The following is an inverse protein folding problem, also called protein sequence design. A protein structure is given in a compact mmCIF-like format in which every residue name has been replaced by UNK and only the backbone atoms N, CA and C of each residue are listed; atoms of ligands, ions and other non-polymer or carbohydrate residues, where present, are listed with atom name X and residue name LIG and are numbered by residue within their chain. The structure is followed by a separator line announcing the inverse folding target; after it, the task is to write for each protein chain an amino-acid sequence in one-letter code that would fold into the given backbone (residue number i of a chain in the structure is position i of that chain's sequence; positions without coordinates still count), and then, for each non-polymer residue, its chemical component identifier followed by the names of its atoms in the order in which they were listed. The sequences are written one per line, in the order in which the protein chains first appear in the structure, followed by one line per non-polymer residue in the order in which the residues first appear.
data_IF_381318054558
#
_entry.id   IF_381318054558
#
_cell.length_a   1.000
_cell.length_b   1.000
_cell.length_c   1.000
_cell.angle_alpha   90.00
_cell.angle_beta   90.00
_cell.angle_gamma   90.00
#
_symmetry.space_group_name_H-M   'P 1'
#
loop_
_entity.id
_entity.type
_entity.pdbx_description
1 polymer ?
#
# COMPACT_ATOMS: atom_id res chain seq x y z
N UNK A 1 4.95 2.57 17.35
CA UNK A 1 4.64 1.46 17.30
C UNK A 1 3.54 0.64 17.67
N UNK A 2 3.00 0.87 18.72
CA UNK A 2 1.18 0.70 19.13
C UNK A 2 0.06 1.47 18.58
N UNK A 3 0.40 2.35 18.09
CA UNK A 3 -1.24 2.80 17.10
C UNK A 3 -1.53 2.33 15.94
N UNK A 4 0.25 1.81 14.97
CA UNK A 4 -0.20 1.44 13.67
C UNK A 4 -0.12 -0.73 14.03
N UNK A 5 0.05 -0.91 14.97
CA UNK A 5 -0.34 -2.25 15.14
C UNK A 5 -1.77 -2.58 15.06
N UNK A 6 -3.10 -1.87 15.82
CA UNK A 6 -4.34 -1.22 16.05
C UNK A 6 -4.52 -0.70 14.89
N UNK A 7 -4.63 -1.07 13.79
CA UNK A 7 -5.02 -0.85 12.01
C UNK A 7 -5.27 -2.38 11.15
N UNK A 8 -6.18 -2.63 11.00
CA UNK A 8 -6.42 -3.29 10.11
C UNK A 8 -6.95 -4.53 11.19
N UNK A 9 -7.50 -4.49 12.53
CA UNK A 9 -7.88 -5.14 13.24
C UNK A 9 -9.23 -6.28 12.85
N UNK A 10 -9.40 -8.06 13.48
CA UNK A 10 -9.66 -9.04 12.80
C UNK A 10 -11.32 -8.46 12.49
N UNK A 11 -12.00 -7.48 12.86
CA UNK A 11 -13.42 -6.93 12.23
C UNK A 11 -13.09 -5.82 11.12
N UNK A 12 -12.51 -4.99 10.98
CA UNK A 12 -12.17 -4.62 9.90
C UNK A 12 -11.50 -5.23 8.51
N UNK A 13 -10.88 -5.92 8.65
CA UNK A 13 -10.08 -6.67 8.02
C UNK A 13 -10.77 -7.74 7.43
N UNK A 14 -11.84 -8.67 8.11
CA UNK A 14 -12.53 -9.68 7.84
C UNK A 14 -13.24 -9.15 6.42
N UNK A 15 -13.71 -7.66 6.58
CA UNK A 15 -14.37 -7.37 5.73
C UNK A 15 -13.65 -6.51 4.49
N UNK A 16 -12.40 -5.97 4.54
CA UNK A 16 -11.66 -5.74 3.67
C UNK A 16 -12.04 -5.55 2.09
N UNK A 17 -11.89 -7.17 1.71
CA UNK A 17 -11.67 -7.28 0.37
C UNK A 17 -13.03 -7.33 -0.38
N UNK A 18 -14.27 -6.88 0.62
CA UNK A 18 -15.36 -6.58 -0.13
C UNK A 18 -15.80 -5.29 0.21
N UNK A 19 -14.95 -4.11 0.78
CA UNK A 19 -14.97 -3.08 0.31
C UNK A 19 -14.26 -2.13 -0.44
N UNK A 20 -13.15 -3.25 -1.20
CA UNK A 20 -12.64 -2.57 -2.51
C UNK A 20 -12.78 -4.61 -3.45
N UNK A 21 -14.25 -4.62 -3.28
CA UNK A 21 -14.43 -5.70 -4.31
C UNK A 21 -14.67 -4.97 -6.37
N UNK A 22 -14.83 -3.74 -6.03
CA UNK A 22 -14.66 -3.26 -7.11
C UNK A 22 -13.44 -2.49 -7.91
N UNK A 23 -12.10 -2.79 -7.26
CA UNK A 23 -10.74 -2.76 -6.97
C UNK A 23 -10.57 -3.11 -8.61
N UNK A 24 -9.81 -2.97 -9.58
CA UNK A 24 -9.18 -3.63 -10.39
C UNK A 24 -7.49 -3.61 -10.34
N UNK A 25 -7.37 -4.75 -9.20
CA UNK A 25 -6.16 -5.05 -8.98
C UNK A 25 -5.24 -5.77 -9.98
N UNK A 26 -5.65 -6.36 -11.20
CA UNK A 26 -5.02 -6.93 -12.13
C UNK A 26 -4.45 -5.90 -13.14
N UNK A 27 -4.88 -4.61 -12.89
CA UNK A 27 -4.74 -3.70 -14.02
C UNK A 27 -3.43 -2.88 -13.39
N UNK A 28 -3.79 -3.08 -11.69
CA UNK A 28 -2.98 -2.53 -11.26
C UNK A 28 -1.28 -3.81 -10.85
N UNK A 29 -1.40 -4.96 -11.53
CA UNK A 29 -0.56 -5.54 -11.15
C UNK A 29 -0.20 -6.15 -13.00
N UNK A 30 -0.74 -5.29 -14.05
CA UNK A 30 -0.37 -5.41 -15.16
C UNK A 30 0.43 -4.32 -15.32
N UNK A 31 0.12 -3.08 -14.60
CA UNK A 31 1.11 -1.46 -14.66
C UNK A 31 2.21 -2.24 -13.54
N UNK A 32 2.23 -2.78 -12.64
CA UNK A 32 3.58 -2.96 -12.38
C UNK A 32 4.82 -3.87 -12.89
N UNK A 33 4.21 -4.64 -13.82
CA UNK A 33 4.48 -5.78 -14.87
C UNK A 33 5.36 -4.44 -15.61
N UNK A 34 4.70 -3.86 -16.55
CA UNK A 34 5.12 -3.04 -17.53
C UNK A 34 5.71 -2.13 -16.82
N UNK A 35 6.16 -2.02 -15.99
CA UNK A 35 7.25 -0.89 -15.16
C UNK A 35 8.44 -1.74 -15.31
N UNK A 36 8.41 -2.84 -14.89
CA UNK A 36 9.74 -4.28 -14.60
C UNK A 36 10.49 -3.99 -16.27
N UNK A 37 9.46 -4.12 -17.45
CA UNK A 37 9.71 -4.33 -18.50
C UNK A 37 10.43 -2.96 -19.22
N UNK A 38 9.76 -2.37 -18.81
CA UNK A 38 10.23 -0.72 -19.40
C UNK A 38 11.92 -0.64 -18.81
N UNK A 39 11.70 -1.07 -17.83
CA UNK A 39 13.02 -0.03 -17.10
C UNK A 39 14.13 -1.57 -16.88
N UNK A 40 13.77 -2.40 -17.93
CA UNK A 40 14.64 -3.31 -17.97
C UNK A 40 15.37 -4.53 -17.39
N UNK A 41 14.66 -4.47 -16.38
CA UNK A 41 14.80 -5.44 -14.83
C UNK A 41 14.53 -6.83 -15.21
N UNK A 42 15.12 -7.85 -15.47
CA UNK A 42 14.42 -9.09 -15.36
C UNK A 42 14.07 -9.58 -14.05
N UNK A 43 13.21 -9.33 -13.69
CA UNK A 43 11.84 -9.61 -12.49
C UNK A 43 11.77 -11.02 -11.99
N UNK A 44 11.67 -11.48 -11.02
CA UNK A 44 10.81 -12.77 -10.61
C UNK A 44 10.96 -13.10 -9.14
N UNK A 45 11.42 -12.19 -8.69
CA UNK A 45 11.19 -12.12 -7.03
C UNK A 45 10.85 -10.64 -6.69
N UNK A 46 9.45 -10.91 -5.96
CA UNK A 46 9.03 -9.22 -5.48
C UNK A 46 9.23 -9.48 -3.98
N UNK A 47 9.58 -8.44 -3.21
CA UNK A 47 8.92 -8.36 -1.82
C UNK A 47 7.79 -7.17 -2.15
N UNK A 48 6.74 -7.23 -1.17
CA UNK A 48 5.49 -6.56 -1.20
C UNK A 48 5.11 -6.35 0.25
N UNK A 49 5.55 -4.69 0.34
CA UNK A 49 5.55 -3.96 1.49
C UNK A 49 3.62 -3.45 1.99
N UNK A 50 3.33 -3.79 2.98
CA UNK A 50 1.75 -3.75 3.58
C UNK A 50 1.21 -4.63 2.34
N UNK A 51 1.12 -5.61 2.37
CA UNK A 51 0.49 -6.76 1.17
C UNK A 51 -0.52 -6.62 1.47
N UNK A 52 -1.56 -7.20 2.98
CA UNK A 52 -2.94 -6.66 2.84
C UNK A 52 -2.80 -8.00 2.79
N UNK A 53 -4.20 -8.23 2.42
CA UNK A 53 -4.86 -9.87 1.94
C UNK A 53 -4.43 -10.45 0.80
N UNK A 54 -3.30 -10.09 0.38
CA UNK A 54 -2.61 -10.79 -1.02
C UNK A 54 -3.52 -10.60 -2.11
N UNK A 55 -4.03 -9.38 -2.17
CA UNK A 55 -4.93 -9.14 -3.63
C UNK A 55 -4.13 -9.01 -4.69
N UNK A 56 -2.95 -8.38 -4.83
CA UNK A 56 -1.56 -8.09 -5.77
C UNK A 56 -0.95 -9.53 -6.44
N UNK A 57 -0.98 -10.25 -5.35
CA UNK A 57 -0.39 -11.58 -5.28
C UNK A 57 -1.18 -12.86 -6.12
N UNK A 58 -2.62 -12.30 -5.52
CA UNK A 58 -3.33 -13.27 -6.63
C UNK A 58 -3.22 -12.90 -8.34
N UNK A 59 -2.70 -11.88 -8.78
CA UNK A 59 -2.22 -11.51 -10.00
C UNK A 59 -0.69 -11.47 -10.44
N UNK A 60 -0.22 -11.32 -9.54
CA UNK A 60 1.17 -11.45 -9.99
C UNK A 60 1.88 -12.40 -9.94
N UNK A 61 1.48 -13.54 -9.62
CA UNK A 61 1.61 -14.96 -9.16
C UNK A 61 1.20 -15.75 -10.31
N UNK A 62 0.10 -14.97 -10.85
CA UNK A 62 -0.66 -15.78 -12.59
C UNK A 62 0.61 -15.25 -13.73
N UNK A 63 0.68 -13.86 -13.47
CA UNK A 63 1.99 -13.50 -13.95
C UNK A 63 3.31 -14.05 -14.00
N UNK A 64 3.62 -15.13 -13.24
CA UNK A 64 4.67 -15.82 -13.00
C UNK A 64 5.58 -15.44 -11.80
N UNK A 65 5.13 -14.12 -11.32
CA UNK A 65 6.32 -13.67 -10.32
C UNK A 65 6.14 -14.74 -8.92
N UNK A 66 7.17 -15.09 -8.18
CA UNK A 66 7.56 -14.90 -6.67
C UNK A 66 7.08 -14.05 -6.01
N UNK A 67 6.22 -13.80 -5.20
CA UNK A 67 5.89 -12.93 -4.27
C UNK A 67 6.33 -13.18 -2.56
N UNK A 68 6.75 -12.53 -1.53
CA UNK A 68 6.90 -12.34 -0.59
C UNK A 68 6.14 -11.14 0.10
N UNK A 69 4.98 -11.10 0.74
CA UNK A 69 4.31 -10.27 1.23
C UNK A 69 4.85 -10.14 2.79
N UNK A 70 4.62 -8.52 3.35
CA UNK A 70 4.93 -8.53 4.62
C UNK A 70 3.53 -7.72 5.16
N UNK A 71 2.74 -7.94 5.93
CA UNK A 71 2.17 -6.66 6.35
C UNK A 71 2.15 -6.44 8.00
N UNK A 72 1.93 -5.29 8.74
CA UNK A 72 2.07 -5.38 10.53
C UNK A 72 0.73 -6.13 10.92
N UNK A 73 -1.07 -6.05 10.07
CA UNK A 73 -1.46 -7.06 10.68
C UNK A 73 -1.55 -8.45 10.47
N UNK A 74 -1.89 -9.12 11.92
CA UNK A 74 -1.54 -10.54 11.61
C UNK A 74 -2.80 -11.09 11.21
N UNK A 75 -3.94 -10.70 11.24
CA UNK A 75 -5.60 -10.43 10.23
C UNK A 75 -5.09 -10.48 8.65
N UNK A 76 -4.66 -9.30 8.27
CA UNK A 76 -4.11 -9.15 7.11
C UNK A 76 -3.48 -10.53 6.42
N UNK A 77 -2.37 -10.77 6.99
CA UNK A 77 -1.44 -12.02 6.74
C UNK A 77 -2.03 -13.51 7.37
N UNK A 78 -3.01 -13.53 7.72
CA UNK A 78 -3.67 -14.71 8.30
C UNK A 78 -5.06 -14.77 7.16
N UNK A 79 -5.48 -13.69 6.63
CA UNK A 79 -6.28 -13.76 5.28
C UNK A 79 -5.21 -14.27 3.73
N UNK A 80 -4.61 -13.91 3.67
CA UNK A 80 -3.47 -13.62 2.83
C UNK A 80 -2.79 -15.26 2.44
N UNK A 81 -2.61 -15.94 3.75
CA UNK A 81 -2.35 -17.63 3.63
C UNK A 81 -3.42 -18.02 3.44
N UNK A 82 -4.41 -17.81 3.92
CA UNK A 82 -5.76 -18.87 4.00
C UNK A 82 -5.81 -19.11 2.18
N UNK A 83 -5.88 -18.03 1.79
CA UNK A 83 -6.27 -17.86 -0.08
C UNK A 83 -4.85 -19.23 -0.62
N UNK A 84 -4.07 -19.65 -0.41
CA UNK A 84 -3.09 -20.70 -0.66
C UNK A 84 -2.33 -20.14 -2.30
N UNK A 85 -2.59 -19.08 -2.95
CA UNK A 85 -1.96 -18.22 -3.92
C UNK A 85 -0.68 -19.31 -4.22
N UNK A 86 0.01 -19.42 -5.20
CA UNK A 86 1.26 -20.43 -5.86
C UNK A 86 1.96 -19.38 -5.67
N UNK A 87 3.35 -19.65 -5.60
CA UNK A 87 4.20 -18.85 -5.15
C UNK A 87 4.72 -17.86 -4.36
N UNK A 88 3.90 -17.59 -3.69
CA UNK A 88 3.36 -16.18 -2.68
C UNK A 88 4.03 -16.82 -1.08
N UNK A 89 4.32 -16.04 -0.53
CA UNK A 89 5.21 -16.40 0.84
C UNK A 89 4.16 -15.40 1.89
N UNK A 90 4.13 -15.16 3.09
CA UNK A 90 4.10 -14.28 3.85
C UNK A 90 4.36 -13.94 5.10
N UNK A 91 4.32 -12.73 6.06
CA UNK A 91 4.82 -13.17 6.95
C UNK A 91 4.47 -11.55 7.74
N UNK A 92 4.48 -11.75 9.14
CA UNK A 92 4.28 -10.37 9.66
C UNK A 92 5.30 -9.29 10.28
N UNK A 93 5.25 -7.92 9.69
CA UNK A 93 6.48 -7.67 9.64
C UNK A 93 5.85 -6.37 9.50
N UNK A 94 6.92 -5.19 10.41
CA UNK A 94 6.98 -3.51 10.18
C UNK A 94 7.68 -3.39 9.01
N UNK A 95 7.29 -2.11 7.84
CA UNK A 95 7.66 -2.18 6.39
C UNK A 95 9.14 -0.91 6.98
N UNK A 96 9.29 -0.50 8.24
CA UNK A 96 10.09 0.40 8.48
C UNK A 96 11.23 -0.52 9.56
N UNK A 97 10.80 -2.24 9.69
CA UNK A 97 11.60 -2.35 10.46
C UNK A 97 11.72 -3.95 9.94
N UNK A 98 12.44 -4.60 9.15
CA UNK A 98 12.29 -5.94 8.74
C UNK A 98 13.66 -6.18 8.47
N UNK A 99 14.16 -7.92 8.70
CA UNK A 99 15.10 -8.35 8.43
C UNK A 99 14.84 -9.62 7.91
N UNK A 100 14.43 -9.95 6.47
CA UNK A 100 14.46 -11.25 5.49
C UNK A 100 15.66 -11.87 4.93
N UNK A 101 16.18 -12.87 5.24
CA UNK A 101 17.74 -13.50 4.66
C UNK A 101 17.21 -14.02 3.00
N UNK A 102 16.63 -12.92 2.52
CA UNK A 102 16.54 -13.18 0.90
C UNK A 102 16.69 -11.70 0.14
N UNK A 103 16.66 -12.30 -0.68
CA UNK A 103 17.17 -10.66 -1.73
C UNK A 103 16.30 -10.88 -2.72
N UNK A 104 15.60 -9.76 -3.63
CA UNK A 104 14.30 -9.32 -4.22
C UNK A 104 15.09 -8.39 -5.19
N UNK A 105 14.26 -8.90 -6.59
CA UNK A 105 14.56 -7.64 -7.79
C UNK A 105 13.93 -6.53 -7.84
N UNK A 106 12.75 -6.98 -7.02
CA UNK A 106 12.08 -5.47 -6.91
C UNK A 106 11.29 -5.66 -5.63
N UNK A 107 10.70 -4.41 -4.95
CA UNK A 107 9.99 -4.21 -4.10
C UNK A 107 8.94 -3.16 -4.52
N UNK A 108 8.02 -3.84 -4.01
CA UNK A 108 6.49 -2.51 -4.58
C UNK A 108 5.98 -2.60 -2.54
N UNK A 109 5.36 -1.24 -2.93
CA UNK A 109 4.25 -0.72 -1.94
C UNK A 109 3.38 0.06 -2.58
N UNK A 110 2.20 -0.60 -2.75
CA UNK A 110 0.84 -0.14 -3.48
C UNK A 110 -0.19 -0.24 -2.62
N UNK A 111 -1.31 0.44 -3.47
CA UNK A 111 -2.57 0.92 -2.51
C UNK A 111 -2.36 2.03 -1.38
N UNK A 112 -1.03 3.12 -1.52
CA UNK A 112 -0.56 3.75 -0.19
C UNK A 112 -0.48 3.43 0.81
N UNK A 113 -0.33 2.17 1.23
CA UNK A 113 0.42 1.63 1.83
C UNK A 113 1.80 2.37 2.93
N UNK A 114 2.29 2.37 1.98
CA UNK A 114 3.67 3.37 2.41
C UNK A 114 3.36 4.81 3.57
N UNK A 115 1.91 5.04 3.01
CA UNK A 115 1.60 6.35 3.40
C UNK A 115 1.41 6.43 5.16
N UNK A 116 1.37 5.01 5.69
CA UNK A 116 1.47 4.63 7.25
C UNK A 116 2.54 4.85 7.55
N UNK A 117 3.29 5.25 6.84
CA UNK A 117 4.88 5.76 7.82
C UNK A 117 5.08 6.67 7.59
N UNK A 118 4.22 7.17 9.09
CA UNK A 118 4.15 9.23 9.24
C UNK A 118 5.64 10.37 9.83
N UNK A 119 6.07 9.35 10.29
CA UNK A 119 7.55 10.28 10.91
C UNK A 119 8.88 9.74 9.99
N UNK A 120 9.55 10.80 9.91
CA UNK A 120 10.65 10.73 8.57
C UNK A 120 11.42 9.76 9.23
N UNK A 121 11.62 9.16 10.09
CA UNK A 121 12.93 8.21 10.43
C UNK A 121 12.40 6.77 9.99
N UNK A 122 10.94 6.83 9.90
CA UNK A 122 9.96 5.20 9.24
C UNK A 122 10.40 5.08 8.05
N UNK A 123 10.69 6.72 6.93
CA UNK A 123 10.35 6.12 5.51
C UNK A 123 12.04 6.20 5.11
N UNK A 124 12.87 6.37 6.41
CA UNK A 124 14.55 6.52 6.27
C UNK A 124 14.55 4.90 6.37
N UNK A 125 14.25 4.39 7.59
CA UNK A 125 14.41 3.14 7.67
C UNK A 125 14.05 2.41 6.52
N UNK A 126 12.56 2.11 6.32
CA UNK A 126 12.41 1.71 5.40
C UNK A 126 12.76 1.57 3.90
N UNK A 127 13.29 2.64 3.59
CA UNK A 127 14.45 2.88 2.45
C UNK A 127 15.23 2.30 2.56
N UNK A 128 16.03 2.36 3.69
CA UNK A 128 17.64 1.23 3.87
C UNK A 128 17.06 0.03 4.40
N UNK A 129 15.96 -0.68 4.87
CA UNK A 129 16.17 -2.23 4.56
C UNK A 129 15.56 -2.72 3.46
N UNK A 130 14.79 -2.09 2.23
CA UNK A 130 14.41 -2.10 0.75
C UNK A 130 16.13 -2.00 0.33
N UNK A 131 16.61 -1.87 0.48
CA UNK A 131 17.96 -1.35 -0.14
C UNK A 131 18.61 -2.11 0.27
N UNK A 132 18.59 -2.92 1.44
CA UNK A 132 19.64 -3.92 2.24
C UNK A 132 18.68 -5.53 1.86
N UNK A 133 17.75 -5.46 1.05
CA UNK A 133 16.83 -6.44 0.53
C UNK A 133 16.72 -6.73 -1.17
N UNK A 134 17.40 -5.35 -1.45
CA UNK A 134 17.17 -5.81 -3.30
C UNK A 134 18.55 -6.50 -3.75
N UNK A 135 18.24 -6.90 -4.47
CA UNK A 135 19.91 -7.55 -5.42
C UNK A 135 19.90 -6.05 -6.81
N UNK A 136 21.57 -6.27 -6.61
CA UNK A 136 21.80 -4.95 -7.39
C UNK A 136 21.31 -4.55 -8.62
N UNK A 137 20.77 -3.39 -9.14
CA UNK A 137 19.93 -2.63 -10.16
C UNK A 137 18.33 -2.98 -9.53
N UNK A 138 17.68 -3.17 -8.33
CA UNK A 138 16.55 -3.88 -8.06
C UNK A 138 16.12 -2.41 -7.92
N UNK A 139 14.66 -2.59 -8.28
CA UNK A 139 13.83 -1.55 -8.61
C UNK A 139 12.75 -1.41 -7.36
N UNK A 140 12.69 -0.24 -6.89
CA UNK A 140 11.70 0.27 -5.91
C UNK A 140 10.37 0.45 -6.70
N UNK A 141 9.08 0.20 -6.16
CA UNK A 141 7.87 1.22 -6.77
C UNK A 141 7.00 1.04 -5.52
N UNK A 142 6.70 2.75 -5.26
CA UNK A 142 6.04 3.09 -4.51
C UNK A 142 4.90 3.65 -4.57
N UNK A 143 3.36 3.19 -4.06
CA UNK A 143 2.16 3.97 -4.73
C UNK A 143 2.08 5.10 -3.09
N UNK A 144 2.18 6.44 -3.20
CA UNK A 144 1.61 7.16 -2.35
C UNK A 144 0.17 7.99 -2.46
N UNK A 145 -0.73 8.87 -1.85
CA UNK A 145 -0.96 10.29 -1.90
C UNK A 145 -0.20 11.33 -2.33
N UNK A 146 -0.78 11.74 -3.64
CA UNK A 146 0.52 13.03 -3.84
C UNK A 146 -0.09 14.43 -3.31
N UNK A 147 0.73 14.67 -2.59
CA UNK A 147 0.38 16.30 -1.64
C UNK A 147 -0.15 17.54 -2.69
N UNK A 148 -0.01 17.75 -3.60
CA UNK A 148 -0.24 18.07 -4.57
C UNK A 148 -2.04 18.24 -4.64
N UNK A 149 -2.33 17.22 -5.24
CA UNK A 149 -3.95 16.39 -5.53
C UNK A 149 -5.30 16.72 -3.96
N UNK A 150 -4.14 15.82 -3.02
CA UNK A 150 -4.42 16.20 -1.75
C UNK A 150 -4.75 17.57 -1.00
N UNK A 151 -3.90 18.59 -1.33
CA UNK A 151 -4.14 20.02 -0.98
C UNK A 151 -5.25 20.69 -1.70
N UNK A 152 -5.58 19.92 -3.23
CA UNK A 152 -6.46 20.47 -3.87
C UNK A 152 -8.03 20.23 -3.59
N UNK A 153 -8.19 19.09 -3.36
CA UNK A 153 -9.13 17.73 -3.03
C UNK A 153 -9.06 17.20 -1.43
N UNK A 154 -9.40 18.82 -0.74
CA UNK A 154 -8.85 17.80 0.94
C UNK A 154 -10.09 16.28 1.09
N UNK A 155 -9.99 15.23 1.71
CA UNK A 155 -10.42 14.31 2.17
C UNK A 155 -11.72 15.05 2.76
N UNK A 156 -13.01 14.36 2.50
CA UNK A 156 -14.29 14.78 3.23
C UNK A 156 -14.69 13.28 3.62
N UNK A 157 -15.83 13.35 4.88
CA UNK A 157 -16.62 12.71 5.31
C UNK A 157 -17.09 11.61 3.72
N UNK A 158 -16.65 10.13 4.07
CA UNK A 158 -17.91 9.33 3.09
C UNK A 158 -18.47 8.23 3.81
N UNK A 159 -19.10 7.80 3.07
CA UNK A 159 -19.93 6.63 3.32
C UNK A 159 -19.68 5.91 2.04
N UNK A 160 -19.64 4.25 2.72
CA UNK A 160 -19.70 3.49 1.57
C UNK A 160 -20.66 2.22 2.23
N UNK A 161 -21.80 1.62 1.83
CA UNK A 161 -22.45 0.51 1.82
C UNK A 161 -22.24 -1.05 0.79
N UNK A 162 -22.52 -1.63 1.22
CA UNK A 162 -22.22 -3.04 0.92
C UNK A 162 -23.21 -4.21 1.38
N UNK A 163 -24.26 -4.71 0.23
CA UNK A 163 -25.49 -5.34 0.81
C UNK A 163 -24.61 -6.97 -0.35
N UNK A 164 -25.04 -7.78 0.89
CA UNK A 164 -24.83 -9.23 0.06
C UNK A 164 -25.35 -9.99 1.53
N UNK A 165 -26.30 -10.98 0.41
CA UNK A 165 -27.33 -11.84 1.01
C UNK A 165 -28.53 -10.69 2.16
N UNK A 166 -28.65 -11.25 3.27
CA UNK A 166 -28.97 -10.48 4.53
C UNK A 166 -28.21 -9.65 5.37
N UNK A 167 -26.84 -9.51 4.54
CA UNK A 167 -25.23 -8.79 5.95
C UNK A 167 -25.76 -7.27 4.85
N UNK A 168 -25.47 -6.32 5.70
CA UNK A 168 -25.40 -4.68 5.24
C UNK A 168 -24.14 -4.57 5.72
N UNK A 169 -23.44 -3.97 5.29
CA UNK A 169 -22.06 -3.49 5.78
C UNK A 169 -22.11 -1.89 5.66
N UNK A 170 -21.87 -0.87 6.31
CA UNK A 170 -21.66 0.75 6.32
C UNK A 170 -20.69 0.88 6.87
N UNK A 171 -19.59 1.36 6.06
CA UNK A 171 -18.41 2.18 6.64
C UNK A 171 -18.75 3.35 6.07
N UNK A 172 -18.31 4.48 7.31
CA UNK A 172 -17.82 6.02 7.24
C UNK A 172 -16.65 6.07 7.63
N UNK A 173 -16.43 7.20 6.44
CA UNK A 173 -14.75 7.41 7.43
C UNK A 173 -15.11 9.24 7.41
N UNK A 174 -14.46 9.28 8.57
CA UNK A 174 -13.90 10.68 9.18
C UNK A 174 -13.02 11.32 9.27
N UNK A 175 -12.26 12.57 8.41
CA UNK A 175 -10.90 12.33 8.22
C UNK A 175 -10.81 14.05 9.09
N UNK A 176 -9.50 13.66 9.58
CA UNK A 176 -8.80 15.47 9.83
C UNK A 176 -7.97 15.66 9.46
N UNK A 177 -7.49 16.46 8.66
CA UNK A 177 -6.72 17.35 7.93
C UNK A 177 -5.63 17.79 8.77
N UNK A 178 -4.04 17.16 8.85
CA UNK A 178 -3.41 17.93 9.16
C UNK A 178 -2.39 18.58 8.04
N UNK A 179 -2.10 19.92 7.56
CA UNK A 179 -1.69 20.05 6.32
C UNK A 179 -0.02 20.02 6.76
N UNK A 180 0.16 21.05 7.90
CA UNK A 180 1.88 21.51 8.43
C UNK A 180 2.51 20.32 8.59
N UNK A 181 2.11 19.03 8.99
CA UNK A 181 2.47 18.08 9.65
C UNK A 181 2.42 16.74 8.28
N UNK A 182 1.50 17.12 7.08
CA UNK A 182 1.63 16.15 6.12
C UNK A 182 0.82 14.99 6.12
N UNK A 183 -0.46 15.52 7.22
CA UNK A 183 -1.14 13.96 7.54
C UNK A 183 -2.36 14.07 7.88
N UNK A 184 -3.33 12.94 7.50
CA UNK A 184 -4.45 13.00 7.42
C UNK A 184 -4.77 11.48 8.23
N UNK A 185 -5.43 12.19 9.55
CA UNK A 185 -5.83 11.12 10.55
C UNK A 185 -7.74 10.79 10.09
N UNK A 186 -7.85 9.56 9.68
CA UNK A 186 -9.31 8.82 9.31
C UNK A 186 -9.39 8.32 10.50
N UNK A 187 -10.81 8.26 10.87
CA UNK A 187 -11.40 7.36 12.09
C UNK A 187 -12.41 6.83 10.55
N UNK A 188 -12.23 5.65 10.49
CA UNK A 188 -13.37 4.99 10.22
C UNK A 188 -14.10 4.16 11.26
N UNK A 189 -15.70 4.34 10.56
CA UNK A 189 -16.07 3.52 11.36
C UNK A 189 -17.18 2.48 10.67
N UNK A 190 -16.88 1.10 11.04
CA UNK A 190 -18.03 0.25 10.18
C UNK A 190 -18.80 -0.69 11.04
N UNK A 191 -20.23 -0.34 10.60
CA UNK A 191 -21.58 -0.80 11.19
C UNK A 191 -21.75 -2.12 10.68
N UNK A 192 -22.21 -3.40 10.86
CA UNK A 192 -22.44 -4.71 10.45
C UNK A 192 -24.01 -4.77 10.96
N UNK A 193 -24.85 -4.89 10.08
CA UNK A 193 -26.55 -5.34 10.13
C UNK A 193 -26.64 -6.48 9.33
N UNK A 194 -27.50 -6.88 10.24
CA UNK A 194 -28.22 -8.52 9.42
C UNK A 194 -29.67 -8.46 9.83
N UNK A 195 -30.41 -8.52 8.68
CA UNK A 195 -31.73 -8.53 8.65
C UNK A 195 -32.70 -7.31 9.70
N UNK A 196 -31.63 -5.99 9.09
CA UNK A 196 -31.82 -4.49 10.02
C UNK A 196 -31.61 -4.35 11.27
N UNK A 197 -31.08 -5.35 11.85
CA UNK A 197 -30.54 -4.99 13.40
C UNK A 197 -28.94 -5.13 13.22
N UNK A 198 -28.38 -4.21 14.16
CA UNK A 198 -26.91 -3.95 14.50
C UNK A 198 -26.53 -4.64 14.57
N UNK A 199 -25.48 -5.88 14.37
CA UNK A 199 -25.04 -6.84 15.03
C UNK A 199 -23.58 -6.91 15.41
N UNK A 200 -22.85 -5.97 14.96
CA UNK A 200 -21.50 -5.67 15.12
C UNK A 200 -20.86 -4.23 15.04
N UNK A 201 -20.12 -3.20 15.11
CA UNK A 201 -19.98 -2.24 15.23
C UNK A 201 -18.39 -2.60 15.86
N UNK A 202 -16.93 -1.52 14.98
CA UNK A 202 -16.00 -1.49 15.09
C UNK A 202 -15.33 0.08 14.56
N UNK A 203 -14.60 0.50 15.74
CA UNK A 203 -13.76 2.14 15.28
C UNK A 203 -12.40 1.50 14.43
N UNK A 204 -12.02 2.17 13.98
CA UNK A 204 -10.20 1.81 13.72
C UNK A 204 -9.46 3.43 13.07
N UNK A 205 -8.64 4.26 14.13
CA UNK A 205 -7.65 5.56 13.52
C UNK A 205 -6.65 4.77 12.20
N UNK A 206 -7.08 5.74 11.28
CA UNK A 206 -5.59 5.21 10.24
C UNK A 206 -5.26 6.83 10.19
N UNK A 207 -3.86 6.40 10.74
CA UNK A 207 -2.98 7.62 10.48
C UNK A 207 -1.90 7.44 8.81
N UNK A 208 -2.31 8.51 8.24
CA UNK A 208 -1.33 8.56 6.84
C UNK A 208 -0.51 9.40 6.39
N UNK A 209 0.13 9.55 6.12
CA UNK A 209 1.08 10.70 5.13
C UNK A 209 0.94 10.87 3.92
N UNK A 210 0.88 11.89 3.27
CA UNK A 210 0.55 12.52 2.23
C UNK A 210 2.36 12.75 1.47
N UNK A 211 2.66 12.48 0.31
CA UNK A 211 4.24 13.24 0.31
C UNK A 211 4.09 14.24 -1.23
N UNK A 212 4.99 14.80 -1.05
CA UNK A 212 5.32 16.02 -2.29
C UNK A 212 6.29 15.49 -3.40
N UNK A 213 6.53 15.50 -4.98
CA UNK A 213 7.50 15.13 -5.78
C UNK A 213 8.95 15.07 -5.29
N UNK A 214 8.89 16.71 -4.75
CA UNK A 214 10.77 16.66 -4.55
C UNK A 214 11.09 16.10 -3.08
N UNK A 215 10.06 16.25 -2.16
CA UNK A 215 10.49 15.47 -0.91
C UNK A 215 10.53 14.22 -0.95
N UNK A 216 9.71 13.55 -1.56
CA UNK A 216 9.69 11.69 -2.03
C UNK A 216 11.17 11.22 -2.92
N UNK A 217 10.91 12.19 -3.62
CA UNK A 217 12.46 12.21 -4.51
C UNK A 217 14.01 12.22 -4.11
N UNK A 218 13.82 13.17 -2.78
CA UNK A 218 14.83 13.50 -1.87
C UNK A 218 14.82 11.75 -1.02
N UNK A 219 14.38 11.35 -0.13
CA UNK A 219 14.54 10.52 0.73
C UNK A 219 14.66 9.35 -0.22
N UNK A 220 14.22 9.02 -1.40
CA UNK A 220 14.68 7.66 -2.81
C UNK A 220 15.97 8.37 -2.54
N UNK A 221 16.65 9.54 -3.02
CA UNK A 221 18.26 9.46 -3.46
C UNK A 221 18.80 9.16 -2.37
N UNK A 222 18.21 10.07 -0.63
CA UNK A 222 19.83 9.22 0.42
C UNK A 222 19.21 7.99 0.72
N UNK A 223 18.00 7.47 0.37
CA UNK A 223 18.60 6.05 0.93
C UNK A 223 18.96 5.33 -0.54
N UNK A 224 19.74 5.54 -1.26
CA UNK A 224 20.70 5.24 -1.92
C UNK A 224 19.95 4.43 -3.49
N UNK A 225 18.77 5.61 -4.27
CA UNK A 225 18.25 5.38 -5.51
C UNK A 225 18.46 6.09 -5.84
N UNK A 226 18.37 5.70 -7.51
CA UNK A 226 18.35 6.67 -8.74
C UNK A 226 16.61 6.85 -9.16
N UNK A 227 16.20 7.84 -8.71
CA UNK A 227 14.79 8.37 -9.77
C UNK A 227 14.71 7.87 -10.53
N UNK A 228 13.89 7.47 -11.15
CA UNK A 228 13.71 6.53 -12.74
C UNK A 228 12.71 7.83 -13.31
N UNK A 229 11.09 7.41 -12.31
CA UNK A 229 10.00 8.15 -12.86
C UNK A 229 9.40 8.49 -11.41
N UNK A 230 8.34 9.48 -11.67
CA UNK A 230 7.13 10.09 -10.32
C UNK A 230 6.33 10.53 -11.90
N UNK A 231 4.89 9.21 -12.26
CA UNK A 231 4.08 8.91 -12.76
C UNK A 231 2.84 9.16 -12.12
N UNK A 232 1.77 8.64 -12.66
CA UNK A 232 0.28 9.00 -12.42
C UNK A 232 0.14 7.50 -12.56
N UNK A 233 -0.59 6.93 -11.68
CA UNK A 233 -1.28 5.42 -11.50
C UNK A 233 -1.68 5.22 -13.22
N UNK A 234 -1.08 4.27 -13.34
CA UNK A 234 -1.89 3.60 -15.14
C UNK A 234 -0.86 4.19 -16.14
N UNK A 235 -0.48 5.40 -15.93
CA UNK A 235 0.17 6.33 -17.06
C UNK A 235 1.74 6.69 -16.93
N UNK A 236 2.32 5.35 -17.07
CA UNK A 236 4.17 5.97 -17.08
C UNK A 236 4.38 7.13 -18.38
N UNK A 237 5.40 7.56 -17.95
CA UNK A 237 6.16 9.03 -18.71
C UNK A 237 4.80 10.11 -18.96
N UNK A 238 3.43 9.88 -17.53
CA UNK A 238 2.74 11.39 -17.40
C UNK A 238 3.12 11.84 -16.23
N UNK A 239 3.55 13.26 -16.41
CA UNK A 239 3.55 13.69 -15.28
C UNK A 239 2.39 14.57 -14.46
N UNK A 240 2.83 14.36 -12.84
CA UNK A 240 1.79 14.46 -11.88
C UNK A 240 1.51 15.62 -11.92
N UNK A 241 0.61 15.62 -10.85
CA UNK A 241 -0.18 17.63 -11.17
C UNK A 241 -1.00 17.57 -9.85
N UNK A 242 -1.31 18.64 -10.00
CA UNK A 242 -2.85 18.84 -8.44
C UNK A 242 -3.96 18.08 -8.90
N UNK A 243 -4.14 17.51 -9.70
CA UNK A 243 -5.41 16.51 -10.30
C UNK A 243 -5.10 15.23 -10.01
N UNK A 244 -4.10 14.91 -9.88
CA UNK A 244 -3.89 13.42 -9.38
C UNK A 244 -3.66 13.10 -8.41
N UNK A 245 -4.62 12.09 -7.13
CA UNK A 245 -5.10 12.12 -6.11
C UNK A 245 -3.32 11.43 -5.47
N UNK A 246 -2.95 10.45 -6.48
CA UNK A 246 -2.05 9.22 -6.47
C UNK A 246 -0.83 9.43 -7.12
N UNK A 247 0.28 9.43 -7.04
CA UNK A 247 1.65 9.39 -7.54
C UNK A 247 2.23 7.87 -7.17
N UNK A 248 3.12 7.38 -8.22
CA UNK A 248 4.04 5.85 -8.15
C UNK A 248 5.36 6.71 -8.60
N UNK A 249 6.08 6.15 -7.26
CA UNK A 249 7.58 7.09 -7.42
C UNK A 249 8.22 5.73 -8.14
N UNK A 250 9.00 5.04 -9.14
CA UNK A 250 9.92 4.52 -9.30
C UNK A 250 11.26 4.75 -9.11
N UNK A 251 12.49 3.46 -8.65
CA UNK A 251 13.42 4.12 -8.07
C UNK A 251 14.07 2.50 -8.38
N UNK A 252 15.63 2.84 -8.39
CA UNK A 252 16.80 1.83 -9.23
C UNK A 252 17.65 1.66 -7.97
N UNK A 253 17.86 0.82 -7.29
CA UNK A 253 18.87 0.30 -6.23
C UNK A 253 20.36 1.03 -7.20
N UNK A 254 21.33 1.95 -6.59
CA UNK A 254 22.37 2.55 -7.12
C UNK A 254 23.38 1.17 -7.10
N UNK A 255 24.15 0.95 -7.90
CA UNK A 255 25.44 0.36 -7.93
C UNK A 255 26.41 0.52 -6.81
#
# INVERSE_FOLDING_TARGET
MEDREKTFEEKYAKYYDLFYKDKDYNLESEFIKNIFEKYGVSVRNILNLGCGTGKHEEFLSEMGFNVHGIDISNEMIRIAKSKKIPNCTYEVGDMSDFNLNKKFDACISMFAAFGYLTENNQIENSLKKIRNHLNPNGLVVIEVWNGLGVLKEMPTTRKKEIEKDKIKIVRQSFPKFDAYNQKVNILFKVDVFENDSLKDSTEEMHKMRFFFPQEIKRYLEEGGFELLDICRTFELDTKINENNWDMVIIGRLKS
#
